data_IF_966198530350
#
_entry.id   IF_966198530350
#
_cell.length_a   1.000
_cell.length_b   1.000
_cell.length_c   1.000
_cell.angle_alpha   90.00
_cell.angle_beta   90.00
_cell.angle_gamma   90.00
#
_symmetry.space_group_name_H-M   'P 1'
#
loop_
_entity.id
_entity.type
_entity.pdbx_description
1 polymer ?
#
# COMPACT_ATOMS: atom_id res chain seq x y z
N UNK A 1 -9.72 -26.92 16.59
CA UNK A 1 -9.51 -26.12 15.31
C UNK A 1 -8.48 -25.55 14.84
N UNK A 2 -7.55 -26.52 14.19
CA UNK A 2 -6.37 -25.82 13.84
C UNK A 2 -6.95 -24.71 12.67
N UNK A 3 -6.16 -23.83 12.66
CA UNK A 3 -6.54 -22.46 11.39
C UNK A 3 -5.68 -22.59 10.41
N UNK A 4 -5.81 -22.85 8.81
CA UNK A 4 -4.73 -23.04 8.15
C UNK A 4 -4.06 -21.77 8.10
N UNK A 5 -2.87 -22.16 7.43
CA UNK A 5 -1.58 -21.15 7.90
C UNK A 5 -1.59 -19.97 7.13
N UNK A 6 -1.82 -18.92 6.93
CA UNK A 6 -2.23 -17.25 6.53
C UNK A 6 -1.51 -17.59 5.17
N UNK A 7 -2.53 -17.20 4.28
CA UNK A 7 -2.09 -17.15 2.63
C UNK A 7 -1.38 -15.94 2.92
N UNK A 8 -0.11 -16.16 1.92
CA UNK A 8 0.72 -15.07 1.16
C UNK A 8 0.09 -13.65 1.14
N UNK A 9 -0.52 -13.34 0.54
CA UNK A 9 -1.82 -12.14 0.63
C UNK A 9 -2.25 -11.86 2.29
N UNK A 10 -2.54 -12.68 3.01
CA UNK A 10 -2.58 -12.24 4.28
C UNK A 10 -1.92 -11.70 5.16
N UNK A 11 -0.98 -12.49 5.21
CA UNK A 11 0.81 -11.66 5.55
C UNK A 11 1.24 -10.74 5.43
N UNK A 12 0.85 -10.35 4.11
CA UNK A 12 1.24 -9.36 3.25
C UNK A 12 0.20 -7.54 3.27
N UNK A 13 -1.21 -8.50 3.87
CA UNK A 13 -2.20 -7.27 4.55
C UNK A 13 -1.67 -7.07 5.81
N UNK A 14 -1.19 -7.99 6.77
CA UNK A 14 -0.63 -8.10 8.52
C UNK A 14 0.24 -6.94 8.30
N UNK A 15 1.65 -7.58 7.33
CA UNK A 15 2.72 -6.45 7.42
C UNK A 15 2.57 -4.97 7.03
N UNK A 16 1.49 -4.59 6.33
CA UNK A 16 1.26 -3.48 5.77
C UNK A 16 0.30 -2.42 6.89
N UNK A 17 -0.51 -3.70 7.73
CA UNK A 17 -1.12 -2.64 8.58
C UNK A 17 -0.26 -2.15 10.19
N UNK A 18 0.57 -3.34 10.21
CA UNK A 18 1.54 -2.88 10.71
C UNK A 18 2.77 -1.69 10.62
N UNK A 19 3.32 -1.87 9.49
CA UNK A 19 4.11 -0.37 9.17
C UNK A 19 3.51 0.66 8.81
N UNK A 20 1.99 0.73 8.14
CA UNK A 20 1.58 2.01 8.62
C UNK A 20 0.93 2.45 10.25
N UNK A 21 0.92 1.13 10.85
CA UNK A 21 1.07 1.74 12.07
C UNK A 21 2.05 2.19 12.90
N UNK A 22 3.01 1.25 12.86
CA UNK A 22 4.63 2.25 13.15
C UNK A 22 4.62 3.61 12.44
N UNK A 23 4.69 3.47 10.89
CA UNK A 23 4.80 5.34 10.36
C UNK A 23 3.83 5.93 10.87
N UNK A 24 2.65 5.61 11.23
CA UNK A 24 1.87 6.82 12.34
C UNK A 24 2.44 7.33 13.78
N UNK A 25 2.92 6.23 14.61
CA UNK A 25 3.36 6.04 15.99
C UNK A 25 4.23 6.82 15.33
N UNK A 26 5.57 6.88 14.61
CA UNK A 26 6.53 7.75 14.26
C UNK A 26 6.57 9.37 14.02
N UNK A 27 5.26 9.52 13.25
CA UNK A 27 4.65 10.81 13.04
C UNK A 27 4.73 11.17 14.51
N UNK A 28 3.44 10.72 14.93
CA UNK A 28 2.70 11.42 16.51
C UNK A 28 4.05 11.61 17.40
N UNK A 29 5.19 11.10 17.59
CA UNK A 29 6.38 11.16 18.22
C UNK A 29 6.60 12.45 17.51
N UNK A 30 7.17 12.50 16.51
CA UNK A 30 7.76 13.53 15.78
C UNK A 30 6.85 14.95 15.71
N UNK A 31 5.69 14.63 15.41
CA UNK A 31 4.81 16.06 16.27
C UNK A 31 4.55 16.69 17.27
N UNK A 32 4.99 15.49 18.34
CA UNK A 32 5.05 15.99 19.73
C UNK A 32 6.01 16.71 20.46
N UNK A 33 7.06 15.98 19.86
CA UNK A 33 8.17 17.03 20.11
C UNK A 33 9.02 17.86 19.59
N UNK A 34 8.15 18.27 17.88
CA UNK A 34 8.33 19.69 17.70
C UNK A 34 7.15 20.22 18.47
N UNK A 35 6.08 19.77 18.86
CA UNK A 35 5.12 20.99 19.45
C UNK A 35 5.72 21.27 21.23
N UNK A 36 5.94 20.43 22.07
CA UNK A 36 7.41 20.38 22.97
C UNK A 36 8.76 21.47 22.70
N UNK A 37 8.75 21.69 21.94
CA UNK A 37 10.15 22.50 21.36
C UNK A 37 9.46 23.71 21.31
N UNK A 38 8.63 23.85 20.47
CA UNK A 38 7.91 24.79 19.76
C UNK A 38 7.24 25.80 21.08
N UNK A 39 6.51 25.35 22.02
CA UNK A 39 5.80 25.65 23.59
C UNK A 39 6.93 26.46 24.11
N UNK A 40 8.04 25.53 24.29
CA UNK A 40 9.59 25.98 25.25
C UNK A 40 9.82 27.43 24.77
N UNK A 41 9.91 27.51 23.52
CA UNK A 41 10.07 29.36 23.11
C UNK A 41 9.12 30.46 23.31
N UNK A 42 7.97 29.99 24.13
CA UNK A 42 6.87 31.30 24.29
C UNK A 42 6.64 30.84 25.64
N UNK A 43 7.68 32.11 26.31
CA UNK A 43 7.31 32.05 27.88
C UNK A 43 6.75 32.71 28.23
N UNK A 44 5.90 33.64 27.66
CA UNK A 44 4.91 34.40 27.66
C UNK A 44 3.59 34.19 27.66
N UNK A 45 3.46 32.83 27.52
CA UNK A 45 2.08 32.10 26.97
C UNK A 45 1.57 31.62 28.22
N UNK A 46 0.77 31.49 29.16
CA UNK A 46 0.25 30.39 29.97
C UNK A 46 0.24 28.86 29.66
N UNK A 47 0.74 27.94 30.81
CA UNK A 47 0.71 26.41 30.35
C UNK A 47 -0.23 25.65 29.79
N UNK A 48 -1.71 26.58 30.36
CA UNK A 48 -2.99 25.97 29.65
C UNK A 48 -3.16 26.68 28.03
N UNK A 49 -3.15 27.27 27.58
CA UNK A 49 -2.95 28.46 26.72
C UNK A 49 -1.78 27.77 25.50
N UNK A 50 -0.93 26.96 26.08
CA UNK A 50 0.50 26.55 25.24
C UNK A 50 0.09 24.90 24.94
N UNK A 51 -0.74 24.14 26.30
CA UNK A 51 -1.68 22.70 26.08
C UNK A 51 -2.50 22.72 24.71
N UNK A 52 -3.36 24.12 25.00
CA UNK A 52 -4.44 24.08 23.77
C UNK A 52 -4.04 23.77 22.73
N UNK A 53 -3.28 25.14 22.34
CA UNK A 53 -2.30 25.27 20.72
C UNK A 53 -1.59 23.94 20.74
N UNK A 54 -0.78 23.48 21.16
CA UNK A 54 -0.35 22.00 21.21
C UNK A 54 -0.97 20.96 20.44
N UNK A 55 -2.31 20.78 21.26
CA UNK A 55 -3.56 19.74 20.48
C UNK A 55 -3.86 19.80 19.60
N UNK A 56 -4.01 20.80 19.30
CA UNK A 56 -5.14 21.90 18.29
C UNK A 56 -4.27 21.58 16.68
N UNK A 57 -2.94 22.02 17.11
CA UNK A 57 -1.85 21.98 15.92
C UNK A 57 -1.67 20.29 15.60
N UNK A 58 -1.35 19.73 17.06
CA UNK A 58 -1.42 18.34 16.61
C UNK A 58 -2.60 17.15 15.93
N UNK A 59 -3.98 17.34 16.37
CA UNK A 59 -5.32 17.36 15.55
C UNK A 59 -5.14 17.64 14.07
N UNK A 60 -4.60 18.89 13.98
CA UNK A 60 -4.79 19.46 12.52
C UNK A 60 -3.32 18.67 11.52
N UNK A 61 -2.57 18.23 11.78
CA UNK A 61 -1.05 17.85 11.46
C UNK A 61 -1.35 16.46 11.64
N UNK A 62 -1.98 15.52 11.93
CA UNK A 62 -2.82 14.31 11.68
C UNK A 62 -3.86 14.46 10.50
N UNK A 63 -4.80 15.40 10.65
CA UNK A 63 -5.93 15.16 9.71
C UNK A 63 -5.40 15.48 8.16
N UNK A 64 -4.00 16.31 8.19
CA UNK A 64 -3.12 16.74 6.91
C UNK A 64 -2.84 16.28 6.37
N UNK A 65 -2.02 15.40 7.25
CA UNK A 65 -1.01 13.88 6.66
C UNK A 65 -1.88 12.93 6.14
N UNK A 66 -3.35 12.68 6.79
CA UNK A 66 -4.34 11.60 6.33
C UNK A 66 -5.09 12.20 4.84
N UNK A 67 -4.98 13.19 5.19
CA UNK A 67 -5.53 13.63 3.32
C UNK A 67 -4.65 13.37 2.42
N UNK A 68 -3.20 13.68 3.00
CA UNK A 68 -1.95 13.73 1.78
C UNK A 68 -1.80 12.16 1.60
N UNK A 69 -1.73 11.41 2.50
CA UNK A 69 -1.86 10.25 2.40
C UNK A 69 -2.85 9.45 1.23
N UNK A 70 -4.41 9.82 1.66
CA UNK A 70 -5.12 9.49 0.66
C UNK A 70 -5.06 9.81 -0.70
N UNK A 71 -4.56 11.29 -1.14
CA UNK A 71 -4.36 11.70 -1.96
C UNK A 71 -3.25 10.97 -3.20
N UNK A 72 -2.14 10.76 -2.19
CA UNK A 72 -1.18 9.75 -3.17
C UNK A 72 -1.29 8.88 -3.27
N UNK A 73 -2.45 7.20 -2.08
CA UNK A 73 -3.10 6.61 -2.34
C UNK A 73 -3.85 6.67 -3.81
N UNK A 74 -4.58 7.56 -3.80
CA UNK A 74 -5.96 7.76 -5.43
C UNK A 74 -5.10 7.97 -6.43
N UNK A 75 -3.69 8.72 -6.45
CA UNK A 75 -2.93 8.70 -7.81
C UNK A 75 -2.23 7.76 -7.87
N UNK A 76 -1.75 6.86 -7.45
CA UNK A 76 -0.62 5.46 -7.40
C UNK A 76 -2.03 4.92 -7.97
N UNK A 77 -2.59 4.12 -7.42
CA UNK A 77 -4.19 4.06 -7.92
C UNK A 77 -4.58 3.68 -8.98
N UNK A 78 -4.91 5.09 -9.64
CA UNK A 78 -5.00 6.04 -10.64
C UNK A 78 -3.71 5.37 -11.81
N UNK A 79 -2.98 5.74 -11.53
CA UNK A 79 -1.32 5.37 -12.36
C UNK A 79 -1.57 3.66 -12.37
N UNK A 80 -1.77 3.08 -11.60
CA UNK A 80 -1.34 2.21 -11.28
C UNK A 80 -2.58 1.30 -12.28
N UNK A 81 -3.47 1.37 -12.12
CA UNK A 81 -5.02 1.23 -12.91
C UNK A 81 -5.01 1.24 -14.63
N UNK A 82 -3.75 2.15 -14.66
CA UNK A 82 -3.62 2.68 -16.48
C UNK A 82 -2.54 1.92 -16.94
N UNK A 83 -1.48 1.60 -15.90
CA UNK A 83 -0.06 0.30 -16.36
C UNK A 83 -1.10 -1.00 -16.16
N UNK A 84 -1.49 -1.30 -15.18
CA UNK A 84 -2.13 -3.01 -15.42
C UNK A 84 -2.76 -3.69 -16.02
N UNK A 85 -3.52 -2.44 -16.86
CA UNK A 85 -4.30 -2.67 -17.69
C UNK A 85 -3.60 -3.22 -19.55
N UNK A 86 -2.35 -2.59 -19.62
CA UNK A 86 -1.44 -2.89 -20.75
C UNK A 86 -1.17 -4.46 -20.18
N UNK A 87 -0.56 -4.37 -18.97
CA UNK A 87 0.41 -5.45 -18.58
C UNK A 87 -0.70 -6.89 -18.58
N UNK A 88 -1.65 -6.68 -18.16
CA UNK A 88 -2.86 -8.00 -18.25
C UNK A 88 -3.00 -8.50 -19.69
N UNK A 89 -3.20 -6.79 -20.93
CA UNK A 89 -3.79 -7.22 -21.92
C UNK A 89 -2.09 -8.16 -22.93
N UNK A 90 -0.82 -7.60 -22.57
CA UNK A 90 0.62 -7.88 -23.27
C UNK A 90 0.27 -9.49 -22.43
N UNK A 91 0.14 -9.71 -21.19
CA UNK A 91 0.27 -11.54 -20.50
C UNK A 91 -1.44 -11.95 -20.67
N UNK A 92 -1.73 -11.43 -21.54
CA UNK A 92 -3.76 -12.86 -22.23
C UNK A 92 -2.80 -12.86 -23.25
N UNK A 93 -2.14 -11.83 -24.15
CA UNK A 93 -1.85 -12.35 -25.53
C UNK A 93 -0.49 -13.28 -25.08
N UNK A 94 0.55 -13.32 -24.67
CA UNK A 94 1.61 -14.24 -24.50
C UNK A 94 0.97 -15.84 -23.61
N UNK A 95 -0.15 -15.50 -22.67
CA UNK A 95 -0.84 -17.22 -22.10
C UNK A 95 -1.55 -17.40 -23.18
N UNK A 96 -2.42 -17.08 -24.16
CA UNK A 96 -2.66 -17.18 -25.40
C UNK A 96 -1.64 -18.14 -26.39
N UNK A 97 -0.94 -17.28 -26.81
CA UNK A 97 0.43 -18.06 -27.79
C UNK A 97 0.96 -18.85 -27.32
N UNK A 98 0.94 -19.30 -25.78
CA UNK A 98 1.64 -20.43 -25.14
C UNK A 98 1.04 -21.67 -25.30
N UNK A 99 -0.43 -21.75 -24.92
CA UNK A 99 -1.82 -22.53 -24.70
C UNK A 99 -1.86 -22.80 -26.32
N UNK A 100 -1.94 -22.02 -27.11
CA UNK A 100 -1.85 -22.34 -28.65
C UNK A 100 -0.82 -22.80 -29.14
N UNK A 101 0.16 -23.01 -28.62
CA UNK A 101 1.70 -23.50 -29.13
C UNK A 101 1.87 -24.78 -28.77
N UNK A 102 0.92 -25.30 -27.48
CA UNK A 102 1.41 -26.53 -26.47
C UNK A 102 0.12 -27.25 -27.29
N UNK A 103 -1.24 -26.60 -28.02
CA UNK A 103 -2.39 -27.54 -28.49
C UNK A 103 -1.69 -28.28 -29.63
N UNK A 104 -0.88 -26.90 -30.14
CA UNK A 104 -0.52 -27.53 -31.56
C UNK A 104 0.80 -28.92 -31.66
N UNK A 105 1.65 -28.59 -30.62
CA UNK A 105 2.37 -29.41 -30.44
C UNK A 105 1.95 -30.79 -30.24
N UNK A 106 0.92 -30.70 -28.80
CA UNK A 106 0.39 -31.60 -28.29
C UNK A 106 -0.69 -32.39 -29.58
N UNK A 107 -1.32 -31.30 -30.70
CA UNK A 107 -2.02 -32.31 -31.85
C UNK A 107 -0.95 -33.32 -32.43
N UNK A 108 0.13 -32.31 -33.00
CA UNK A 108 1.56 -32.88 -33.87
C UNK A 108 1.94 -34.59 -33.15
N UNK A 109 2.02 -34.09 -32.36
CA UNK A 109 2.51 -35.48 -31.57
C UNK A 109 1.10 -36.79 -31.44
N UNK A 110 -0.07 -36.53 -31.40
CA UNK A 110 -0.55 -37.63 -31.16
C UNK A 110 -0.87 -37.52 -32.78
N UNK A 111 -1.18 -37.10 -33.73
CA UNK A 111 -1.08 -37.34 -35.35
C UNK A 111 0.09 -38.37 -35.82
N UNK A 112 1.67 -37.99 -35.33
CA UNK A 112 2.46 -38.92 -35.62
C UNK A 112 2.36 -39.75 -34.64
N UNK A 113 2.18 -40.23 -33.93
CA UNK A 113 1.66 -41.60 -33.56
C UNK A 113 0.19 -42.46 -33.32
N UNK A 114 -0.81 -41.84 -34.27
CA UNK A 114 -1.45 -42.45 -35.11
C UNK A 114 -1.49 -42.97 -36.26
N UNK A 115 0.05 -42.41 -36.96
CA UNK A 115 0.67 -42.69 -38.00
C UNK A 115 1.92 -43.80 -38.14
N UNK A 116 2.12 -43.95 -36.86
CA UNK A 116 3.51 -45.01 -36.72
C UNK A 116 2.51 -46.53 -36.25
#
# INVERSE_FOLDING_TARGET
MEQPPPTKQETAAGINKIEGYLLYQAELRTARSEAEAFVRSMPWLTTAEQNEIARRYAEQRVNLSKQMLRAIAARCTELNSTYTARYLALRRRLLGLNVACLLLSAALCVGLLLLS
#
